data_IF_444052756079
#
_entry.id   IF_444052756079
#
_cell.length_a   1.000
_cell.length_b   1.000
_cell.length_c   1.000
_cell.angle_alpha   90.00
_cell.angle_beta   90.00
_cell.angle_gamma   90.00
#
_symmetry.space_group_name_H-M   'P 1'
#
loop_
_entity.id
_entity.type
_entity.pdbx_description
1 polymer ?
#
# COMPACT_ATOMS: atom_id res chain seq x y z
N UNK A 1 -39.48 9.40 -25.29
CA UNK A 1 -39.81 9.29 -24.09
C UNK A 1 -38.57 8.85 -23.42
N UNK A 2 -37.81 10.45 -22.45
CA UNK A 2 -36.66 10.19 -22.10
C UNK A 2 -37.09 10.22 -20.36
N UNK A 3 -37.06 8.66 -20.39
CA UNK A 3 -37.12 8.39 -18.72
C UNK A 3 -36.06 8.23 -18.18
N UNK A 4 -35.83 9.35 -17.65
CA UNK A 4 -34.31 9.60 -16.84
C UNK A 4 -34.33 8.75 -15.27
N UNK A 5 -33.73 7.74 -15.50
CA UNK A 5 -33.02 6.91 -14.11
C UNK A 5 -32.57 8.27 -13.32
N UNK A 6 -33.07 8.58 -11.76
CA UNK A 6 -33.12 9.12 -10.95
C UNK A 6 -32.22 8.34 -10.17
N UNK A 7 -31.17 8.10 -9.74
CA UNK A 7 -30.29 7.27 -8.98
C UNK A 7 -30.69 7.97 -7.63
N UNK A 8 -31.22 7.21 -6.34
CA UNK A 8 -31.35 7.86 -5.20
C UNK A 8 -29.64 7.61 -4.52
N UNK A 9 -29.47 8.62 -3.38
CA UNK A 9 -28.51 8.57 -2.78
C UNK A 9 -27.80 7.08 -2.38
N UNK A 10 -28.91 6.08 -2.14
CA UNK A 10 -28.40 4.64 -1.55
C UNK A 10 -27.82 3.83 -3.36
N UNK A 11 -28.51 4.55 -4.38
CA UNK A 11 -27.72 3.91 -5.45
C UNK A 11 -26.56 4.52 -5.57
N UNK A 12 -26.65 5.84 -5.53
CA UNK A 12 -25.57 6.88 -5.53
C UNK A 12 -24.01 6.21 -4.59
N UNK A 13 -24.33 6.03 -3.26
CA UNK A 13 -23.50 5.17 -2.63
C UNK A 13 -22.93 3.84 -3.24
N UNK A 14 -23.74 3.12 -3.78
CA UNK A 14 -23.78 1.71 -4.04
C UNK A 14 -22.79 1.81 -5.14
N UNK A 15 -22.78 3.08 -6.12
CA UNK A 15 -22.17 2.75 -7.69
C UNK A 15 -20.78 3.57 -7.19
N UNK A 16 -20.35 4.65 -6.04
CA UNK A 16 -19.41 5.10 -5.78
C UNK A 16 -18.52 3.78 -5.31
N UNK A 17 -18.84 2.79 -3.88
CA UNK A 17 -18.50 1.74 -3.82
C UNK A 17 -17.80 0.47 -4.91
N UNK A 18 -18.59 0.36 -6.03
CA UNK A 18 -18.42 -0.63 -7.02
C UNK A 18 -17.69 0.38 -7.89
N UNK A 19 -17.61 1.72 -7.85
CA UNK A 19 -16.21 2.44 -8.57
C UNK A 19 -14.76 1.93 -8.11
N UNK A 20 -14.76 2.53 -6.65
CA UNK A 20 -13.71 2.41 -5.74
C UNK A 20 -13.20 0.83 -5.78
N UNK A 21 -13.88 -0.30 -5.95
CA UNK A 21 -13.76 -1.38 -5.89
C UNK A 21 -12.78 -1.77 -7.45
N UNK A 22 -13.64 -1.17 -8.79
CA UNK A 22 -13.50 -1.82 -9.48
C UNK A 22 -11.92 -1.14 -9.90
N UNK A 23 -11.85 -0.57 -9.69
CA UNK A 23 -10.48 0.67 -9.84
C UNK A 23 -9.45 0.13 -9.11
N UNK A 24 -9.49 -0.27 -7.51
CA UNK A 24 -8.33 -0.78 -6.60
C UNK A 24 -8.36 -2.33 -7.38
N UNK A 25 -9.10 -2.82 -8.18
CA UNK A 25 -8.96 -4.75 -8.77
C UNK A 25 -8.33 -4.26 -9.93
N UNK A 26 -8.01 -3.11 -10.75
CA UNK A 26 -7.54 -3.05 -11.83
C UNK A 26 -6.12 -2.16 -11.54
N UNK A 27 -5.62 -1.73 -10.63
CA UNK A 27 -4.78 -0.70 -9.77
C UNK A 27 -4.01 -2.58 -9.76
N UNK A 28 -4.36 -3.22 -9.09
CA UNK A 28 -3.60 -4.27 -8.36
C UNK A 28 -3.40 -5.43 -9.52
N UNK A 29 -4.33 -5.49 -10.37
CA UNK A 29 -3.58 -6.45 -11.61
C UNK A 29 -2.67 -5.67 -12.48
N UNK A 30 -2.79 -4.30 -12.68
CA UNK A 30 -1.81 -3.54 -12.86
C UNK A 30 -0.43 -3.76 -12.65
N UNK A 31 -0.32 -2.89 -11.45
CA UNK A 31 0.89 -2.43 -10.75
C UNK A 31 1.51 -3.96 -9.64
N UNK A 32 0.69 -4.67 -9.22
CA UNK A 32 0.91 -5.89 -8.48
C UNK A 32 1.39 -7.51 -9.30
N UNK A 33 0.43 -7.56 -10.69
CA UNK A 33 -0.08 -8.54 -11.17
C UNK A 33 0.68 -8.87 -12.22
N UNK A 34 0.68 -7.44 -12.74
CA UNK A 34 1.47 -7.15 -14.18
C UNK A 34 0.70 -8.20 -15.13
N UNK A 35 -0.83 -7.97 -14.84
CA UNK A 35 -2.10 -8.48 -15.81
C UNK A 35 -2.88 -8.01 -16.12
N UNK A 36 -2.57 -6.55 -16.54
CA UNK A 36 -3.76 -5.64 -17.26
C UNK A 36 -5.14 -6.30 -18.04
N UNK A 37 -6.43 -6.08 -17.01
CA UNK A 37 -7.24 -6.64 -18.27
C UNK A 37 -8.17 -5.60 -18.89
N UNK A 38 -7.73 -4.40 -18.88
CA UNK A 38 -8.72 -3.15 -19.45
C UNK A 38 -7.62 -2.50 -20.02
N UNK A 39 -8.16 -1.44 -21.07
CA UNK A 39 -6.84 -0.45 -21.30
C UNK A 39 -7.23 0.76 -20.98
N UNK A 40 -6.29 1.75 -20.71
CA UNK A 40 -6.23 2.95 -20.18
C UNK A 40 -7.99 4.00 -20.29
N UNK A 41 -8.50 3.94 -21.56
CA UNK A 41 -9.58 4.24 -21.64
C UNK A 41 -10.47 4.28 -20.78
N UNK A 42 -10.52 2.67 -20.59
CA UNK A 42 -11.83 2.18 -19.97
C UNK A 42 -11.69 2.35 -18.44
N UNK A 43 -10.27 2.58 -18.18
CA UNK A 43 -10.18 2.76 -16.93
C UNK A 43 -10.34 4.19 -16.15
N UNK A 44 -9.85 5.32 -17.47
CA UNK A 44 -10.11 6.85 -17.21
C UNK A 44 -11.90 6.93 -17.17
N UNK A 45 -12.46 6.14 -17.87
CA UNK A 45 -13.85 6.72 -17.46
C UNK A 45 -14.31 6.31 -16.04
N UNK A 46 -14.32 4.66 -15.49
CA UNK A 46 -14.04 4.53 -14.18
C UNK A 46 -14.00 5.83 -13.09
N UNK A 47 -12.57 5.87 -13.33
CA UNK A 47 -11.59 7.17 -12.23
C UNK A 47 -12.50 8.60 -13.02
N UNK A 48 -12.85 8.74 -13.86
CA UNK A 48 -13.59 10.09 -14.18
C UNK A 48 -15.24 10.11 -13.41
N UNK A 49 -15.42 8.92 -13.62
CA UNK A 49 -16.88 8.70 -12.84
C UNK A 49 -17.28 8.77 -11.76
N UNK A 50 -15.92 8.20 -11.29
CA UNK A 50 -15.78 7.82 -9.47
C UNK A 50 -15.75 9.82 -8.93
N UNK A 51 -14.72 10.44 -9.67
CA UNK A 51 -14.35 11.95 -9.46
C UNK A 51 -15.16 12.77 -9.47
N UNK A 52 -16.15 12.57 -10.70
CA UNK A 52 -17.65 13.20 -10.39
C UNK A 52 -18.44 13.14 -9.61
N UNK A 53 -18.82 11.81 -9.24
CA UNK A 53 -19.75 11.38 -8.14
C UNK A 53 -19.33 11.83 -6.75
N UNK A 54 -17.76 11.80 -6.22
CA UNK A 54 -17.47 12.46 -5.12
C UNK A 54 -17.20 13.68 -4.81
N UNK A 55 -17.24 14.54 -6.14
CA UNK A 55 -17.48 16.13 -6.26
C UNK A 55 -18.98 16.34 -6.19
N UNK A 56 -19.78 15.83 -6.39
CA UNK A 56 -21.38 15.93 -6.36
C UNK A 56 -21.87 15.53 -5.03
N UNK A 57 -21.10 14.42 -4.61
CA UNK A 57 -21.41 13.63 -3.05
C UNK A 57 -20.44 14.08 -2.60
N UNK A 58 -20.10 14.96 -1.97
CA UNK A 58 -19.15 15.20 -0.73
C UNK A 58 -19.38 14.11 0.59
N UNK A 59 -20.61 13.85 1.04
CA UNK A 59 -20.95 12.89 2.01
C UNK A 59 -19.89 11.10 1.94
N UNK A 60 -19.90 10.94 0.54
CA UNK A 60 -19.62 9.90 0.31
C UNK A 60 -17.89 9.66 -0.17
N UNK A 61 -17.03 11.00 0.17
CA UNK A 61 -15.69 11.28 0.29
C UNK A 61 -15.03 10.00 1.38
N UNK A 62 -13.68 9.85 1.03
CA UNK A 62 -13.37 8.52 2.01
C UNK A 62 -11.72 8.63 1.55
N UNK A 63 -10.94 8.96 2.75
CA UNK A 63 -9.70 9.31 2.73
C UNK A 63 -9.17 8.26 2.21
N UNK A 64 -9.82 6.87 2.05
CA UNK A 64 -8.53 6.02 1.50
C UNK A 64 -9.63 5.65 0.09
N UNK A 65 -9.93 6.65 -0.68
CA UNK A 65 -10.51 6.66 -2.01
C UNK A 65 -9.45 6.54 -3.12
N UNK A 66 -9.19 5.57 -4.44
CA UNK A 66 -8.86 6.04 -5.12
C UNK A 66 -8.13 7.55 -5.69
N UNK A 67 -9.06 8.31 -5.50
CA UNK A 67 -9.33 9.56 -6.09
C UNK A 67 -8.13 10.45 -5.11
N UNK A 68 -8.09 10.03 -4.11
CA UNK A 68 -7.11 10.77 -2.76
C UNK A 68 -5.44 10.31 -3.38
N UNK A 69 -5.37 9.60 -4.41
CA UNK A 69 -3.76 9.05 -4.29
C UNK A 69 -3.17 10.23 -5.09
N UNK A 70 -3.83 11.69 -5.52
CA UNK A 70 -3.15 13.09 -6.12
C UNK A 70 -2.25 13.58 -5.24
N UNK A 71 -0.74 13.94 -5.69
CA UNK A 71 -0.28 15.07 -4.72
C UNK A 71 -0.67 16.76 -4.37
N UNK A 72 -0.70 16.58 -3.00
CA UNK A 72 -1.42 17.60 -2.45
C UNK A 72 -0.37 18.90 -2.70
N UNK A 73 -0.62 20.14 -1.58
CA UNK A 73 0.45 20.95 -1.50
C UNK A 73 1.96 20.34 -0.77
N UNK A 74 3.08 21.41 -1.30
CA UNK A 74 4.46 20.90 -0.66
C UNK A 74 4.14 20.63 1.14
N UNK A 75 4.48 19.87 1.82
CA UNK A 75 4.52 19.81 3.10
C UNK A 75 6.00 20.65 3.83
N UNK A 76 6.02 21.29 4.62
CA UNK A 76 6.88 21.84 5.14
C UNK A 76 8.31 21.30 6.10
N UNK A 77 7.76 20.13 5.77
CA UNK A 77 8.58 19.03 6.76
C UNK A 77 7.56 17.66 6.84
N UNK A 78 8.70 16.99 7.56
CA UNK A 78 8.22 15.87 7.63
C UNK A 78 7.71 15.18 9.54
N UNK A 79 7.14 15.03 10.37
CA UNK A 79 6.66 14.51 11.97
C UNK A 79 7.57 13.39 12.25
N UNK A 80 7.82 13.70 13.25
CA UNK A 80 8.83 12.14 13.26
C UNK A 80 8.11 11.01 13.72
N UNK A 81 8.15 9.81 13.50
CA UNK A 81 7.36 8.92 14.24
C UNK A 81 8.24 7.21 14.96
N UNK A 82 7.80 7.30 15.73
CA UNK A 82 8.38 6.14 16.51
C UNK A 82 7.66 4.78 16.41
N UNK A 83 9.04 3.59 15.89
CA UNK A 83 8.37 2.33 15.55
C UNK A 83 8.34 1.37 16.91
N UNK A 84 7.32 0.97 17.09
CA UNK A 84 6.96 -0.38 18.09
C UNK A 84 6.22 -1.11 17.68
N UNK A 85 7.34 -2.60 17.49
CA UNK A 85 8.47 -2.67 18.39
C UNK A 85 9.10 -2.13 17.00
N UNK A 86 10.82 -1.44 17.21
CA UNK A 86 12.02 -1.22 16.51
C UNK A 86 11.36 -1.92 15.34
N UNK A 87 12.43 -1.35 14.27
CA UNK A 87 12.69 -1.72 12.42
C UNK A 87 14.00 -2.51 12.46
N UNK A 88 14.34 -3.38 13.24
CA UNK A 88 15.28 -4.15 13.09
C UNK A 88 16.36 -4.11 11.70
N UNK A 89 17.61 -4.58 11.78
CA UNK A 89 18.65 -4.63 10.57
C UNK A 89 18.80 -6.04 10.49
N UNK A 90 19.46 -6.57 9.32
CA UNK A 90 20.05 -7.87 9.25
C UNK A 90 21.33 -7.90 9.38
N UNK A 91 22.27 -8.63 9.91
CA UNK A 91 23.49 -8.67 9.71
C UNK A 91 23.89 -9.39 8.41
N UNK A 92 24.82 -8.77 7.70
CA UNK A 92 25.71 -9.19 6.90
C UNK A 92 26.77 -10.17 6.62
N UNK A 93 26.49 -11.13 5.43
CA UNK A 93 28.12 -11.70 4.79
C UNK A 93 28.19 -11.60 3.81
N UNK A 94 29.45 -12.03 3.37
CA UNK A 94 30.43 -12.31 2.16
C UNK A 94 30.69 -13.22 2.06
N UNK A 95 30.58 -14.38 2.73
CA UNK A 95 31.59 -15.37 2.50
C UNK A 95 30.87 -16.80 2.57
N UNK A 96 30.87 -17.52 1.86
CA UNK A 96 30.32 -18.87 2.20
C UNK A 96 30.48 -19.71 3.57
N UNK A 97 31.57 -19.43 3.89
CA UNK A 97 31.66 -19.45 5.65
C UNK A 97 31.44 -19.47 6.59
N UNK A 98 30.84 -17.78 6.47
CA UNK A 98 30.11 -17.55 7.73
C UNK A 98 29.08 -17.95 7.82
N UNK A 99 27.83 -18.10 6.01
CA UNK A 99 26.62 -18.07 6.03
C UNK A 99 26.80 -19.53 6.34
N UNK A 100 27.68 -20.94 6.47
CA UNK A 100 27.79 -22.35 6.73
C UNK A 100 27.98 -22.14 8.46
N UNK A 101 28.24 -21.24 9.23
CA UNK A 101 28.95 -20.97 10.31
C UNK A 101 27.19 -20.72 11.01
N UNK A 102 26.67 -19.69 10.58
CA UNK A 102 25.19 -19.60 10.64
C UNK A 102 24.42 -20.85 10.57
N UNK A 103 24.27 -21.79 9.86
CA UNK A 103 23.45 -22.49 9.18
C UNK A 103 23.89 -23.44 10.53
N UNK A 104 25.04 -23.68 10.64
CA UNK A 104 25.40 -24.67 11.47
C UNK A 104 24.95 -24.28 13.06
N UNK A 105 24.45 -22.94 13.31
CA UNK A 105 24.28 -22.36 14.41
C UNK A 105 23.10 -22.45 14.78
N UNK A 106 22.19 -22.14 13.74
CA UNK A 106 20.90 -22.78 13.68
C UNK A 106 19.82 -24.12 13.71
N UNK A 107 20.88 -25.03 13.47
CA UNK A 107 20.74 -26.67 13.46
C UNK A 107 21.33 -27.05 14.79
N UNK A 108 22.11 -26.16 15.70
CA UNK A 108 22.00 -26.57 17.08
C UNK A 108 20.82 -26.02 17.57
N UNK A 109 20.08 -25.14 17.67
CA UNK A 109 18.96 -24.25 18.36
C UNK A 109 17.92 -24.83 18.18
N UNK A 110 17.62 -25.04 17.06
CA UNK A 110 16.33 -25.18 16.56
C UNK A 110 16.22 -25.91 15.52
N UNK A 111 15.24 -27.25 15.65
CA UNK A 111 14.64 -28.62 15.07
C UNK A 111 14.14 -28.15 13.69
N UNK A 112 13.70 -28.89 12.69
CA UNK A 112 12.75 -29.21 11.89
C UNK A 112 12.70 -27.84 10.81
N UNK A 113 13.46 -26.86 10.41
CA UNK A 113 13.17 -25.85 9.80
C UNK A 113 13.88 -25.65 8.51
N UNK A 114 13.25 -24.39 8.07
CA UNK A 114 13.53 -24.44 6.66
C UNK A 114 14.02 -22.82 6.55
N UNK A 115 14.84 -22.58 5.81
CA UNK A 115 15.27 -20.88 5.07
C UNK A 115 13.97 -20.82 3.75
N UNK A 116 13.55 -19.46 4.21
CA UNK A 116 12.86 -18.47 3.33
C UNK A 116 14.12 -17.88 2.32
N UNK A 117 14.25 -17.73 1.30
CA UNK A 117 15.43 -17.01 0.59
C UNK A 117 14.32 -15.74 -0.35
N UNK A 118 15.05 -14.67 -0.10
CA UNK A 118 14.24 -13.81 -0.74
C UNK A 118 15.24 -13.01 -1.66
N UNK A 119 15.22 -12.08 -2.89
CA UNK A 119 16.44 -10.90 -3.00
C UNK A 119 16.41 -9.83 -2.16
N UNK A 120 17.11 -9.17 -1.90
CA UNK A 120 17.42 -8.27 -1.06
C UNK A 120 17.23 -6.89 -1.72
N UNK A 121 16.00 -6.50 -1.96
CA UNK A 121 15.69 -5.56 -2.59
C UNK A 121 16.55 -3.86 -1.80
N UNK A 122 17.15 -3.04 -2.83
CA UNK A 122 17.81 -2.07 -2.57
C UNK A 122 16.77 -0.84 -2.53
N UNK A 123 16.39 -0.05 -1.58
CA UNK A 123 15.63 0.67 -1.82
C UNK A 123 15.52 1.34 -0.51
N UNK A 124 13.90 1.98 0.15
CA UNK A 124 13.71 2.85 1.45
C UNK A 124 13.47 2.02 1.84
N UNK A 125 13.46 1.34 3.26
CA UNK A 125 12.60 0.57 3.69
C UNK A 125 11.20 1.44 4.75
N UNK A 126 10.10 1.09 4.63
CA UNK A 126 9.06 1.67 4.92
C UNK A 126 8.02 0.74 5.67
N UNK A 127 7.41 1.39 6.77
CA UNK A 127 6.65 0.90 7.66
C UNK A 127 5.13 1.37 7.17
N UNK A 128 4.00 0.61 7.11
CA UNK A 128 2.51 0.64 6.87
C UNK A 128 1.51 0.03 7.54
N UNK A 129 1.08 1.30 8.45
CA UNK A 129 -0.10 1.02 9.53
C UNK A 129 -1.25 1.08 8.81
N UNK A 130 -2.01 -0.23 9.13
CA UNK A 130 -3.45 0.18 8.50
C UNK A 130 -4.61 -0.48 10.33
N UNK A 131 -5.42 0.36 9.73
CA UNK A 131 -6.13 0.52 10.59
C UNK A 131 -7.74 0.37 10.33
N UNK A 132 -8.54 -0.41 10.89
CA UNK A 132 -9.59 -1.10 10.51
C UNK A 132 -9.31 -1.21 8.83
N UNK A 133 -8.31 -1.49 8.53
CA UNK A 133 -7.92 -2.02 6.93
C UNK A 133 -7.50 -1.01 6.34
N UNK A 134 -7.86 0.39 6.57
CA UNK A 134 -7.49 1.41 6.12
C UNK A 134 -6.11 1.88 6.11
N UNK A 135 -4.67 2.96 5.14
CA UNK A 135 -2.98 3.20 5.42
C UNK A 135 -3.93 3.91 6.20
N UNK A 136 -3.69 3.96 7.38
CA UNK A 136 -3.56 5.57 8.36
C UNK A 136 -1.86 6.05 8.20
N UNK A 137 -1.03 5.21 7.99
CA UNK A 137 0.47 6.34 8.69
C UNK A 137 1.44 5.16 7.08
N UNK A 138 2.07 6.01 6.90
CA UNK A 138 3.52 5.32 6.40
C UNK A 138 4.83 6.44 6.72
N UNK A 139 5.84 5.34 7.45
CA UNK A 139 6.70 6.06 8.18
C UNK A 139 8.09 5.10 7.28
N UNK A 140 9.08 6.23 7.26
CA UNK A 140 10.53 5.50 6.90
C UNK A 140 11.25 4.74 8.30
N UNK A 141 12.09 4.09 7.89
CA UNK A 141 12.78 3.59 8.72
C UNK A 141 13.69 4.43 9.87
N UNK A 142 14.06 5.09 9.20
CA UNK A 142 15.15 6.14 9.79
C UNK A 142 16.05 5.64 10.76
N UNK A 143 16.39 5.63 11.97
CA UNK A 143 17.74 4.97 12.35
C UNK A 143 16.87 3.78 13.01
N UNK A 144 15.78 3.20 12.45
CA UNK A 144 15.01 1.90 13.08
C UNK A 144 14.27 2.25 14.72
N UNK A 145 14.45 3.77 14.71
CA UNK A 145 13.36 3.13 16.44
C UNK A 145 12.71 4.57 16.29
N UNK A 146 13.02 5.62 15.53
CA UNK A 146 13.01 6.82 14.86
C UNK A 146 12.73 7.42 13.32
N UNK A 147 11.36 7.23 12.86
CA UNK A 147 11.69 7.77 11.26
C UNK A 147 10.65 8.84 11.01
N UNK A 148 10.57 9.29 9.79
CA UNK A 148 9.54 10.29 9.12
C UNK A 148 8.40 9.70 8.52
N UNK A 149 7.27 10.48 9.11
CA UNK A 149 6.01 10.11 8.70
C UNK A 149 6.05 10.48 7.00
N UNK A 150 5.44 10.13 5.86
CA UNK A 150 5.46 9.68 4.29
C UNK A 150 4.60 9.97 3.95
N UNK A 151 3.36 9.36 4.65
CA UNK A 151 1.75 9.09 4.62
C UNK A 151 1.31 9.42 3.26
N UNK A 152 1.30 10.74 2.69
CA UNK A 152 0.68 11.46 1.50
C UNK A 152 1.85 11.29 0.43
N UNK A 153 3.02 11.11 0.10
CA UNK A 153 4.18 10.62 -0.40
C UNK A 153 3.33 8.95 -0.66
N UNK A 154 3.62 8.23 0.33
CA UNK A 154 3.17 6.62 0.21
C UNK A 154 1.90 6.58 -0.95
N UNK A 155 1.17 7.34 0.04
CA UNK A 155 -0.57 7.38 -0.71
C UNK A 155 -0.57 7.21 -2.10
N UNK A 156 0.87 8.08 -2.99
CA UNK A 156 0.47 8.36 -4.77
C UNK A 156 1.19 6.97 -5.38
N UNK A 157 1.80 6.05 -4.74
CA UNK A 157 2.75 4.50 -5.07
C UNK A 157 1.42 3.67 -5.07
N UNK A 158 1.02 3.34 -6.35
CA UNK A 158 0.12 2.88 -7.28
C UNK A 158 -0.01 1.18 -6.55
N UNK A 159 0.67 0.81 -6.43
CA UNK A 159 1.32 -0.96 -5.64
C UNK A 159 0.97 -0.49 -4.13
N UNK A 160 1.14 0.35 -3.87
CA UNK A 160 0.02 0.25 -1.98
C UNK A 160 -0.95 0.54 -2.18
N UNK A 161 -1.98 -0.42 -1.38
CA UNK A 161 -3.30 -0.19 -1.34
C UNK A 161 -3.63 0.74 -0.12
N UNK A 162 -4.73 1.44 -0.62
CA UNK A 162 -5.55 2.47 0.34
C UNK A 162 -6.21 1.46 1.82
N UNK A 163 -6.37 0.76 1.30
CA UNK A 163 -7.96 -0.52 2.20
C UNK A 163 -7.30 -1.82 1.37
N UNK A 164 -7.23 -2.49 3.06
CA UNK A 164 -6.96 -3.90 2.54
C UNK A 164 -8.29 -4.73 2.21
N UNK A 165 -7.79 -5.92 1.94
CA UNK A 165 -9.10 -7.41 1.50
C UNK A 165 -9.52 -7.02 2.43
N UNK A 166 -11.35 -7.43 2.75
CA UNK A 166 -11.67 -7.94 4.26
C UNK A 166 -11.51 -8.85 4.79
N UNK A 167 -11.02 -9.93 4.56
CA UNK A 167 -9.98 -11.19 4.80
C UNK A 167 -8.95 -10.83 5.61
N UNK A 168 -8.30 -9.62 5.53
CA UNK A 168 -7.33 -8.98 6.43
C UNK A 168 -7.91 -8.65 7.89
N UNK A 169 -6.69 -8.57 8.93
CA UNK A 169 -6.66 -8.38 9.74
C UNK A 169 -7.24 -6.44 10.23
N UNK A 170 -7.92 -6.33 11.45
CA UNK A 170 -8.57 -5.00 11.37
C UNK A 170 -7.15 -3.75 11.44
N UNK A 171 -6.10 -4.45 12.57
CA UNK A 171 -4.88 -4.13 12.78
C UNK A 171 -3.76 -4.03 12.20
N UNK A 172 -3.05 -3.99 12.01
CA UNK A 172 -1.45 -4.65 10.95
C UNK A 172 -0.90 -3.46 10.66
N UNK A 173 0.37 -3.73 10.97
CA UNK A 173 1.71 -3.05 10.18
C UNK A 173 2.76 -3.58 9.65
N UNK A 174 2.73 -3.33 7.94
CA UNK A 174 3.73 -4.23 7.43
C UNK A 174 4.60 -3.73 7.07
N UNK A 175 5.37 -4.15 6.33
CA UNK A 175 7.15 -3.58 6.40
C UNK A 175 7.52 -3.56 4.89
N UNK A 176 8.51 -3.21 4.50
CA UNK A 176 9.01 -3.59 2.91
C UNK A 176 9.80 -2.67 2.37
N UNK A 177 9.68 -2.93 1.47
CA UNK A 177 10.78 -1.59 0.61
C UNK A 177 9.76 -0.68 -0.13
N UNK A 178 10.51 0.49 -0.83
CA UNK A 178 9.95 1.23 -1.52
C UNK A 178 11.38 1.59 -2.38
N UNK A 179 11.24 1.27 -3.80
CA UNK A 179 12.59 1.60 -4.44
C UNK A 179 11.91 2.05 -6.21
N UNK A 180 12.91 2.50 -6.57
CA UNK A 180 12.60 3.12 -8.30
C UNK A 180 13.29 1.73 -9.23
N UNK A 181 12.19 1.79 -10.25
CA UNK A 181 12.95 0.65 -11.33
C UNK A 181 14.03 1.43 -12.09
N UNK A 182 14.48 0.50 -12.94
CA UNK A 182 15.69 1.31 -13.50
C UNK A 182 15.53 2.02 -15.15
N UNK A 183 14.14 1.45 -15.65
CA UNK A 183 13.01 1.19 -16.83
C UNK A 183 12.81 2.79 -16.26
#
# INVERSE_FOLDING_TARGET
MNGGFRMDGSDIGKRIEFLRSEIERHDRLYYVEARPVIGDRDYDLLYEELLKLEREHPEFRSASSPTQRVSGEPLSGFAQVRHDPPMQSLDKTHSKGELSDFDAMVRREVDGFSYNVEPKVDGVSMSLLYENRQLVRAATRGNGQVGDDVTLNVKTIRSVPLRLPPDAPDAIEVRGEVFMTRD
#
